data_IF_583619355864
#
_entry.id   IF_583619355864
#
_cell.length_a   1.000
_cell.length_b   1.000
_cell.length_c   1.000
_cell.angle_alpha   90.00
_cell.angle_beta   90.00
_cell.angle_gamma   90.00
#
_symmetry.space_group_name_H-M   'P 1'
#
loop_
_entity.id
_entity.type
_entity.pdbx_description
1 polymer ?
#
# COMPACT_ATOMS: atom_id res chain seq x y z
N UNK A 1 -1.77 -11.79 10.78
CA UNK A 1 -2.56 -12.44 9.97
C UNK A 1 -2.63 -11.80 8.90
N UNK A 2 -2.44 -11.64 7.65
CA UNK A 2 -2.65 -11.18 6.57
C UNK A 2 -4.21 -11.47 5.67
N UNK A 3 -4.82 -9.75 6.24
CA UNK A 3 -6.58 -9.25 6.71
C UNK A 3 -7.11 -8.86 5.10
N UNK A 4 -6.66 -8.38 4.09
CA UNK A 4 -7.16 -7.76 2.77
C UNK A 4 -6.13 -8.01 1.61
N UNK A 5 -6.55 -8.51 0.88
CA UNK A 5 -6.54 -8.93 -0.21
C UNK A 5 -7.79 -10.12 -0.95
N UNK A 6 -8.28 -10.19 -2.28
CA UNK A 6 -9.16 -11.15 -2.74
C UNK A 6 -9.24 -12.37 -2.37
N UNK A 7 -8.12 -13.26 -2.27
CA UNK A 7 -7.75 -15.16 -2.31
C UNK A 7 -6.75 -14.45 -0.76
N UNK A 8 -6.59 -15.74 -0.17
CA UNK A 8 -5.50 -15.92 0.73
C UNK A 8 -5.42 -15.27 2.02
N UNK A 9 -6.68 -14.37 2.51
CA UNK A 9 -6.36 -13.23 3.49
C UNK A 9 -7.71 -13.74 4.48
N UNK A 10 -7.79 -13.18 5.27
CA UNK A 10 -8.94 -13.15 6.46
C UNK A 10 -9.93 -13.02 6.16
N UNK A 11 -10.13 -11.69 5.32
CA UNK A 11 -11.54 -11.21 4.88
C UNK A 11 -11.81 -10.73 3.11
N UNK A 12 -10.61 -11.91 2.78
CA UNK A 12 -10.33 -12.12 1.41
C UNK A 12 -11.85 -12.11 0.51
N UNK A 13 -12.16 -11.08 -0.14
CA UNK A 13 -13.70 -11.03 -1.01
C UNK A 13 -13.67 -12.75 -1.85
N UNK A 14 -12.62 -12.86 -2.39
CA UNK A 14 -12.61 -14.19 -3.30
C UNK A 14 -12.85 -15.66 -2.25
N UNK A 15 -12.02 -15.46 -1.05
CA UNK A 15 -11.91 -16.82 0.01
C UNK A 15 -11.84 -16.34 1.42
N UNK A 16 -12.12 -15.25 1.71
CA UNK A 16 -12.10 -15.30 2.80
C UNK A 16 -13.47 -15.40 3.91
N UNK A 17 -12.92 -14.68 5.25
CA UNK A 17 -14.38 -14.90 6.26
C UNK A 17 -14.73 -13.65 6.66
N UNK A 18 -15.69 -13.32 7.46
CA UNK A 18 -16.83 -12.25 7.57
C UNK A 18 -16.31 -12.01 9.32
N UNK A 19 -15.46 -12.51 10.15
CA UNK A 19 -15.02 -12.47 10.87
C UNK A 19 -13.69 -13.23 11.55
N UNK A 20 -13.25 -12.20 12.40
CA UNK A 20 -11.97 -13.27 12.36
C UNK A 20 -11.97 -14.97 13.40
N UNK A 21 -13.22 -14.78 14.32
CA UNK A 21 -13.44 -15.66 15.01
C UNK A 21 -14.42 -16.75 14.12
N UNK A 22 -14.39 -16.68 12.64
CA UNK A 22 -15.33 -17.83 12.15
C UNK A 22 -13.76 -18.44 11.31
N UNK A 23 -12.67 -17.83 10.85
CA UNK A 23 -11.66 -18.28 10.86
C UNK A 23 -10.50 -18.62 11.72
N UNK A 24 -11.07 -18.26 12.95
CA UNK A 24 -9.31 -18.87 13.77
C UNK A 24 -10.37 -19.55 14.84
N UNK A 25 -11.73 -19.34 15.20
CA UNK A 25 -12.40 -20.51 15.96
C UNK A 25 -11.55 -20.14 17.11
N UNK A 26 -11.65 -21.03 18.50
CA UNK A 26 -11.32 -20.83 19.47
C UNK A 26 -9.57 -20.44 19.71
N UNK A 27 -8.83 -20.24 18.25
CA UNK A 27 -7.53 -20.04 18.16
C UNK A 27 -7.93 -18.52 18.39
N UNK A 28 -8.50 -17.67 18.20
CA UNK A 28 -8.65 -16.08 17.88
C UNK A 28 -9.04 -15.39 18.75
N UNK A 29 -8.87 -15.80 20.77
CA UNK A 29 -8.10 -15.72 21.63
C UNK A 29 -6.86 -15.57 21.64
N UNK A 30 -5.95 -15.81 20.92
CA UNK A 30 -4.26 -15.93 21.14
C UNK A 30 -3.98 -14.60 20.26
N UNK A 31 -4.88 -13.91 19.23
CA UNK A 31 -4.80 -12.90 18.15
C UNK A 31 -4.78 -11.56 18.76
N UNK A 32 -4.00 -10.75 18.39
CA UNK A 32 -3.44 -9.52 19.35
C UNK A 32 -3.36 -8.51 18.23
N UNK A 33 -3.70 -8.39 16.84
CA UNK A 33 -2.72 -7.75 15.77
C UNK A 33 -3.55 -8.38 14.86
N UNK A 34 -3.89 -7.02 13.58
CA UNK A 34 -4.62 -7.57 12.24
C UNK A 34 -3.57 -6.51 11.74
N UNK A 35 -2.78 -6.65 10.86
CA UNK A 35 -2.05 -6.64 9.35
C UNK A 35 -2.92 -5.22 8.91
N UNK A 36 -2.96 -4.29 8.54
CA UNK A 36 -3.61 -3.20 7.27
C UNK A 36 -3.35 -3.84 5.89
N UNK A 37 -1.93 -4.06 5.52
CA UNK A 37 -2.22 -4.62 4.18
C UNK A 37 -1.79 -3.21 3.02
N UNK A 38 -1.17 -3.58 2.07
CA UNK A 38 -0.71 -1.96 0.90
C UNK A 38 -2.54 -1.57 0.30
N UNK A 39 -3.31 -2.53 0.44
CA UNK A 39 -4.58 -1.80 -0.09
C UNK A 39 -6.04 -1.81 1.06
N UNK A 40 -5.42 -1.26 2.03
CA UNK A 40 -6.45 -1.03 3.11
C UNK A 40 -5.18 -0.26 3.96
N UNK A 41 -5.66 0.96 4.58
CA UNK A 41 -5.42 1.51 5.81
C UNK A 41 -6.08 1.65 7.07
N UNK A 42 -5.41 1.83 8.37
CA UNK A 42 -6.73 2.10 9.81
C UNK A 42 -7.89 2.67 9.90
N UNK A 43 -7.68 3.59 9.04
CA UNK A 43 -9.60 4.45 8.70
C UNK A 43 -10.54 3.42 8.17
N UNK A 44 -9.62 2.87 7.01
CA UNK A 44 -10.57 1.71 6.36
C UNK A 44 -11.10 0.56 7.33
N UNK A 45 -10.13 0.02 8.07
CA UNK A 45 -10.29 -1.14 9.47
C UNK A 45 -11.29 -0.58 10.42
N UNK A 46 -11.20 0.40 10.67
CA UNK A 46 -12.28 1.07 12.04
C UNK A 46 -13.71 1.29 11.71
N UNK A 47 -14.01 0.85 10.70
CA UNK A 47 -15.12 1.37 9.66
C UNK A 47 -15.81 -0.63 10.37
N UNK A 48 -15.17 -1.37 10.79
CA UNK A 48 -15.34 -2.76 11.57
C UNK A 48 -15.10 -2.69 12.63
N UNK A 49 -16.59 -2.50 13.74
CA UNK A 49 -16.61 -2.81 15.20
C UNK A 49 -15.73 -3.56 15.81
N UNK A 50 -16.04 -4.78 15.22
CA UNK A 50 -15.27 -6.36 15.38
C UNK A 50 -13.14 -6.21 15.66
N UNK A 51 -13.09 -5.21 15.07
CA UNK A 51 -11.00 -4.91 15.12
C UNK A 51 -11.22 -4.04 16.27
N UNK A 52 -12.10 -3.55 17.01
CA UNK A 52 -11.30 -2.52 18.24
C UNK A 52 -10.65 -3.35 18.86
N UNK A 53 -10.53 -4.55 19.12
CA UNK A 53 -9.68 -5.19 20.39
C UNK A 53 -8.22 -5.97 19.92
N UNK A 54 -8.45 -5.72 18.54
CA UNK A 54 -7.00 -5.87 17.73
C UNK A 54 -6.09 -4.30 17.44
N UNK A 55 -4.55 -4.77 17.83
CA UNK A 55 -3.60 -3.73 16.98
C UNK A 55 -3.55 -3.54 15.55
N UNK A 56 -4.09 -2.64 15.51
CA UNK A 56 -3.56 -2.69 13.36
C UNK A 56 -2.17 -2.44 13.38
N UNK A 57 -1.40 -2.97 12.80
CA UNK A 57 -0.14 -3.05 12.60
C UNK A 57 0.03 -3.01 10.74
N UNK A 58 1.36 -2.34 10.49
CA UNK A 58 1.46 -2.22 9.64
C UNK A 58 2.81 -2.88 9.02
N UNK A 59 3.02 -4.15 7.74
CA UNK A 59 4.07 -4.39 7.07
C UNK A 59 4.44 -4.25 5.69
N UNK A 60 5.22 -4.53 5.15
CA UNK A 60 5.99 -4.16 3.92
C UNK A 60 5.53 -5.29 2.69
N UNK A 61 4.84 -6.57 3.89
CA UNK A 61 4.69 -7.95 2.54
C UNK A 61 6.08 -7.61 1.88
N UNK A 62 7.43 -7.99 1.49
CA UNK A 62 8.49 -7.16 0.80
C UNK A 62 8.65 -8.60 -0.09
N UNK A 63 8.58 -8.76 -1.38
CA UNK A 63 9.13 -9.66 -2.11
C UNK A 63 10.28 -9.78 -2.74
N UNK A 64 10.91 -8.75 -2.50
CA UNK A 64 12.33 -8.54 -2.85
C UNK A 64 13.46 -7.55 -1.68
N UNK A 65 14.45 -7.57 -2.00
CA UNK A 65 15.38 -6.70 -1.42
C UNK A 65 15.62 -5.20 -1.98
N UNK A 66 14.89 -4.71 -2.54
CA UNK A 66 15.05 -3.57 -3.22
C UNK A 66 14.69 -2.11 -1.86
N UNK A 67 15.07 -1.38 -1.54
CA UNK A 67 15.12 -0.26 -0.75
C UNK A 67 13.88 0.15 -0.68
N UNK A 68 13.04 0.65 -1.68
CA UNK A 68 11.52 0.92 -2.02
C UNK A 68 10.49 -0.31 -1.47
N UNK A 69 10.58 -1.51 -1.55
CA UNK A 69 10.14 -2.52 -0.64
C UNK A 69 10.18 -2.76 0.57
N UNK A 70 11.21 -2.49 0.97
CA UNK A 70 11.48 -2.74 2.37
C UNK A 70 11.03 -1.69 3.34
N UNK A 71 10.20 -1.13 4.17
CA UNK A 71 10.09 -0.27 5.19
C UNK A 71 8.67 0.80 4.62
N UNK A 72 8.29 0.19 3.23
CA UNK A 72 7.33 0.84 2.71
C UNK A 72 6.00 0.89 3.71
N UNK A 73 5.78 -0.06 4.25
CA UNK A 73 5.16 0.07 5.42
C UNK A 73 6.13 -0.31 6.49
N UNK A 74 5.66 0.34 7.66
CA UNK A 74 6.22 0.08 9.03
C UNK A 74 5.50 0.54 10.57
N UNK A 75 5.99 0.08 11.95
CA UNK A 75 5.50 0.68 13.06
C UNK A 75 6.73 0.89 13.84
N UNK A 76 6.01 1.75 14.17
CA UNK A 76 6.87 2.80 14.92
C UNK A 76 6.77 2.74 16.64
N UNK A 77 7.79 2.75 17.31
CA UNK A 77 7.71 2.43 18.41
C UNK A 77 8.65 2.97 19.65
N UNK A 78 8.25 3.55 20.78
CA UNK A 78 9.08 4.61 21.48
C UNK A 78 9.27 3.55 22.68
N UNK A 79 10.22 1.85 23.02
CA UNK A 79 10.80 1.34 23.49
C UNK A 79 11.42 1.06 22.97
N UNK A 80 12.35 0.35 24.39
CA UNK A 80 13.29 -0.59 24.46
C UNK A 80 13.48 -2.09 23.43
N UNK A 81 14.18 -2.17 22.06
CA UNK A 81 14.29 -2.99 20.97
C UNK A 81 14.23 -4.45 21.74
N UNK A 82 13.18 -5.00 22.91
CA UNK A 82 12.81 -6.23 22.95
C UNK A 82 12.23 -6.98 22.42
N UNK A 83 12.02 -8.43 22.94
CA UNK A 83 11.07 -9.17 21.87
C UNK A 83 10.04 -8.66 22.60
N UNK A 84 10.30 -9.39 24.32
CA UNK A 84 9.02 -8.75 25.61
C UNK A 84 8.30 -7.45 25.17
N UNK A 85 9.05 -6.30 25.04
CA UNK A 85 8.60 -5.11 24.70
C UNK A 85 7.40 -4.95 23.83
N UNK A 86 8.52 -5.83 22.58
CA UNK A 86 7.33 -5.62 21.19
C UNK A 86 6.18 -5.93 21.46
N UNK A 87 5.98 -7.44 21.91
CA UNK A 87 4.96 -7.77 22.43
C UNK A 87 4.07 -7.05 22.91
N UNK A 88 4.15 -6.95 24.01
CA UNK A 88 3.64 -6.36 25.24
C UNK A 88 3.22 -4.35 24.52
N UNK A 89 3.62 -4.23 24.27
CA UNK A 89 3.02 -3.21 23.22
C UNK A 89 2.35 -3.14 22.00
N UNK A 90 2.92 -3.68 21.32
CA UNK A 90 1.44 -5.08 20.43
C UNK A 90 0.21 -4.99 20.63
N UNK A 91 0.21 -5.85 22.44
CA UNK A 91 -0.75 -6.15 22.89
C UNK A 91 -1.76 -5.02 23.91
N UNK A 92 -0.72 -3.98 24.27
CA UNK A 92 -1.55 -2.87 25.26
C UNK A 92 -1.60 -1.63 24.50
N UNK A 93 -1.04 -1.67 23.01
CA UNK A 93 -0.59 -0.18 22.60
C UNK A 93 0.07 0.71 23.23
N UNK A 94 0.75 0.36 24.58
CA UNK A 94 1.47 1.45 25.12
C UNK A 94 3.30 1.51 24.55
N UNK A 95 3.49 2.60 24.05
CA UNK A 95 4.75 3.02 23.19
C UNK A 95 4.51 2.48 21.86
N UNK A 96 3.46 2.01 21.55
CA UNK A 96 3.29 2.40 19.85
C UNK A 96 2.60 3.43 19.34
N UNK A 97 3.57 3.96 18.78
CA UNK A 97 3.63 5.85 18.18
C UNK A 97 2.62 6.00 17.24
N UNK A 98 2.90 5.38 16.17
CA UNK A 98 1.76 5.25 14.71
C UNK A 98 2.36 3.88 13.94
N UNK A 99 1.81 3.89 12.54
CA UNK A 99 2.30 3.46 11.76
C UNK A 99 2.56 3.74 10.59
N UNK A 100 3.58 3.53 9.31
CA UNK A 100 3.44 4.36 8.26
C UNK A 100 3.01 3.32 7.48
N UNK A 101 1.66 3.91 6.31
CA UNK A 101 1.40 3.09 5.92
C UNK A 101 1.47 3.28 4.15
N UNK A 102 1.53 2.83 3.18
CA UNK A 102 1.03 3.22 1.93
C UNK A 102 -0.31 3.61 1.64
N UNK A 103 -0.82 4.53 0.86
CA UNK A 103 -1.76 5.05 0.49
C UNK A 103 -2.67 3.80 -0.55
N UNK A 104 -3.93 3.77 0.25
CA UNK A 104 -4.23 2.31 -0.33
C UNK A 104 -5.00 2.18 -1.45
N UNK A 105 -5.34 3.49 -2.56
CA UNK A 105 -5.13 3.52 -3.93
C UNK A 105 -3.74 3.23 -4.68
N UNK A 106 -2.86 2.96 -4.04
CA UNK A 106 -1.69 2.61 -4.80
C UNK A 106 -1.62 1.08 -4.53
N UNK A 107 -2.11 0.16 -3.63
CA UNK A 107 -2.53 -1.05 -3.46
C UNK A 107 -3.43 -1.74 -5.01
N UNK A 108 -2.65 -2.89 -5.14
CA UNK A 108 -3.11 -3.30 -6.34
C UNK A 108 -4.33 -4.20 -6.32
N UNK A 109 -4.91 -4.09 -5.44
CA UNK A 109 -6.82 -4.74 -5.05
C UNK A 109 -7.64 -4.10 -4.29
N UNK A 110 -7.14 -2.66 -4.94
CA UNK A 110 -8.13 -1.54 -4.11
C UNK A 110 -9.47 -1.26 -4.19
N UNK A 111 -9.68 -1.11 -5.53
CA UNK A 111 -10.68 -1.57 -6.31
C UNK A 111 -11.20 -2.31 -7.02
N UNK A 112 -12.54 -2.49 -7.39
CA UNK A 112 -12.93 -3.73 -8.35
C UNK A 112 -12.28 -3.54 -9.75
N UNK A 113 -12.34 -4.74 -10.20
CA UNK A 113 -11.77 -4.65 -11.74
C UNK A 113 -11.59 -5.69 -12.53
N UNK A 114 -11.12 -5.62 -13.52
CA UNK A 114 -10.54 -6.79 -14.34
C UNK A 114 -9.81 -6.54 -15.51
N UNK A 115 -8.68 -6.58 -14.53
CA UNK A 115 -7.05 -6.53 -15.80
C UNK A 115 -7.42 -6.46 -17.09
N UNK A 116 -7.52 -7.41 -17.51
CA UNK A 116 -7.91 -8.25 -19.37
C UNK A 116 -8.22 -6.68 -19.83
N UNK A 117 -9.52 -6.51 -19.32
CA UNK A 117 -10.55 -5.48 -20.36
C UNK A 117 -10.01 -4.33 -19.69
N UNK A 118 -9.07 -4.32 -19.02
CA UNK A 118 -8.20 -2.33 -18.30
C UNK A 118 -10.09 -1.52 -17.72
N UNK A 119 -10.63 -2.58 -16.96
CA UNK A 119 -11.93 -2.03 -16.18
C UNK A 119 -11.31 -2.39 -14.79
N UNK A 120 -11.86 -0.95 -14.05
CA UNK A 120 -11.47 -0.26 -13.23
C UNK A 120 -12.73 0.71 -12.54
N UNK A 121 -13.67 -0.19 -11.50
CA UNK A 121 -14.37 0.34 -10.74
C UNK A 121 -14.36 0.61 -9.41
N UNK A 122 -15.48 1.60 -8.96
CA UNK A 122 -16.02 1.99 -7.30
C UNK A 122 -16.74 0.80 -7.34
N UNK A 123 -16.99 0.55 -6.20
CA UNK A 123 -17.82 -0.52 -5.46
C UNK A 123 -18.88 -0.34 -5.71
N UNK A 124 -19.81 0.75 -5.73
CA UNK A 124 -21.15 1.09 -6.08
C UNK A 124 -21.45 0.70 -7.57
N UNK A 125 -20.84 1.09 -8.70
CA UNK A 125 -20.64 1.02 -9.93
C UNK A 125 -20.43 -0.25 -10.34
N UNK A 126 -19.28 -1.39 -9.90
CA UNK A 126 -19.56 -2.72 -9.66
C UNK A 126 -20.89 -3.63 -9.14
N UNK A 127 -21.53 -3.14 -8.31
CA UNK A 127 -22.61 -3.33 -7.87
C UNK A 127 -24.05 -3.00 -8.63
N UNK A 128 -24.01 -2.32 -9.45
CA UNK A 128 -24.85 -2.10 -10.76
C UNK A 128 -24.82 -2.62 -11.72
N UNK A 129 -23.73 -2.97 -11.92
CA UNK A 129 -23.24 -4.07 -13.27
C UNK A 129 -23.12 -5.79 -12.44
N UNK A 130 -23.90 -5.89 -11.56
CA UNK A 130 -23.62 -7.11 -10.68
C UNK A 130 -22.25 -7.96 -10.76
N UNK A 131 -21.33 -7.00 -10.37
CA UNK A 131 -20.02 -7.33 -9.72
C UNK A 131 -19.22 -8.21 -11.58
N UNK A 132 -20.03 -7.44 -12.97
CA UNK A 132 -19.41 -7.97 -13.90
C UNK A 132 -18.89 -6.85 -14.55
N UNK A 133 -17.85 -7.94 -15.48
CA UNK A 133 -17.08 -6.88 -16.36
C UNK A 133 -17.84 -6.33 -17.90
N UNK A 134 -17.69 -5.17 -17.76
CA UNK A 134 -18.95 -5.07 -18.82
C UNK A 134 -18.57 -5.06 -20.57
N UNK A 135 -16.96 -4.99 -20.80
CA UNK A 135 -16.60 -5.69 -21.92
C UNK A 135 -16.65 -6.72 -22.55
N UNK A 136 -16.28 -7.77 -21.27
CA UNK A 136 -16.15 -9.37 -21.61
C UNK A 136 -17.13 -10.25 -20.77
N UNK A 137 -18.35 -9.69 -20.15
CA UNK A 137 -19.15 -10.62 -19.25
C UNK A 137 -18.36 -11.39 -18.48
N UNK A 138 -17.31 -11.23 -18.18
CA UNK A 138 -16.63 -12.13 -16.95
C UNK A 138 -16.77 -11.45 -15.76
N UNK A 139 -16.79 -12.17 -14.51
CA UNK A 139 -16.56 -11.71 -13.03
C UNK A 139 -15.69 -10.43 -12.80
N UNK A 140 -15.65 -9.73 -12.08
CA UNK A 140 -14.86 -8.80 -11.97
C UNK A 140 -14.26 -9.68 -10.33
N UNK A 141 -13.13 -8.82 -10.26
CA UNK A 141 -11.96 -9.18 -8.56
C UNK A 141 -12.64 -7.98 -8.05
N UNK A 142 -12.91 -8.58 -6.97
CA UNK A 142 -13.90 -7.67 -5.96
C UNK A 142 -12.66 -7.44 -5.13
N UNK A 143 -12.35 -5.53 -5.17
CA UNK A 143 -11.37 -5.23 -4.14
C UNK A 143 -11.57 -4.50 -3.03
N UNK A 144 -10.76 -4.66 -2.27
CA UNK A 144 -10.49 -4.57 -0.69
C UNK A 144 -11.70 -3.59 0.11
N UNK A 145 -11.52 -2.24 -1.02
CA UNK A 145 -12.97 -1.98 -0.34
C UNK A 145 -14.11 -1.85 -0.46
N UNK A 146 -14.52 -2.35 -1.38
CA UNK A 146 -15.92 -2.92 -1.52
C UNK A 146 -15.88 -4.23 -0.49
N UNK A 147 -15.08 -4.95 -0.40
CA UNK A 147 -15.35 -6.16 0.73
C UNK A 147 -15.37 -5.42 2.14
N UNK A 148 -14.35 -4.09 2.60
CA UNK A 148 -15.23 -3.31 3.57
C UNK A 148 -15.67 -2.58 3.87
N UNK A 149 -16.80 -2.25 2.68
CA UNK A 149 -17.79 -1.24 2.59
C UNK A 149 -19.47 -2.60 2.83
N UNK A 150 -19.10 -3.92 2.38
CA UNK A 150 -19.62 -5.21 2.52
C UNK A 150 -19.34 -5.69 4.44
N UNK A 151 -18.46 -5.19 4.84
CA UNK A 151 -18.57 -5.96 6.69
C UNK A 151 -18.92 -4.61 7.43
N UNK A 152 -18.59 -3.56 6.73
CA UNK A 152 -18.25 -2.18 7.60
C UNK A 152 -19.57 -1.84 8.71
N UNK A 153 -19.80 -1.69 9.69
CA UNK A 153 -21.24 -1.34 10.29
C UNK A 153 -21.24 0.03 11.43
N UNK A 154 -19.58 0.84 10.28
CA UNK A 154 -19.72 1.95 10.76
C UNK A 154 -19.69 2.83 9.59
N UNK A 155 -19.60 4.77 9.70
CA UNK A 155 -19.68 5.44 8.46
C UNK A 155 -18.03 5.74 8.03
N UNK A 156 -17.86 5.87 6.99
CA UNK A 156 -16.32 6.63 6.62
C UNK A 156 -16.28 7.95 7.61
N UNK A 157 -15.07 8.10 8.03
CA UNK A 157 -14.39 8.84 8.76
C UNK A 157 -14.43 8.65 10.25
N UNK A 158 -15.01 7.63 10.77
CA UNK A 158 -15.09 7.15 12.20
C UNK A 158 -13.90 6.42 12.34
N UNK A 159 -13.50 6.96 14.13
CA UNK A 159 -12.26 6.90 14.25
C UNK A 159 -12.59 6.48 15.96
N UNK A 160 -11.93 5.24 16.27
CA UNK A 160 -12.27 5.11 17.64
C UNK A 160 -11.15 5.82 18.27
N UNK A 161 -11.51 5.69 19.55
CA UNK A 161 -11.19 7.10 20.86
C UNK A 161 -9.50 6.48 20.79
N UNK A 162 -8.86 5.33 21.05
CA UNK A 162 -8.00 4.66 21.61
C UNK A 162 -6.99 4.17 20.05
N UNK A 163 -7.58 4.45 18.95
CA UNK A 163 -6.68 4.71 18.05
C UNK A 163 -5.32 5.04 17.44
N UNK A 164 -4.34 4.22 17.55
CA UNK A 164 -3.09 4.50 17.06
C UNK A 164 -3.26 5.50 15.49
N UNK A 165 -2.64 6.50 16.13
CA UNK A 165 -2.19 7.32 14.39
C UNK A 165 -1.26 6.88 13.43
N UNK A 166 -1.49 7.20 12.34
CA UNK A 166 -1.18 6.43 10.71
C UNK A 166 -0.05 7.72 10.24
N UNK A 167 0.57 7.30 9.45
CA UNK A 167 1.11 8.01 8.31
C UNK A 167 1.13 7.66 7.12
N UNK A 168 0.13 8.43 6.11
CA UNK A 168 -0.15 7.73 4.53
C UNK A 168 1.35 8.59 3.92
N UNK A 169 2.11 7.53 3.23
CA UNK A 169 3.35 7.87 2.30
C UNK A 169 3.29 6.97 0.52
N UNK A 170 3.91 7.77 0.30
CA UNK A 170 4.28 6.98 -1.17
C UNK A 170 6.04 6.71 -0.88
N UNK A 171 6.45 5.47 -1.11
CA UNK A 171 7.69 5.45 -1.72
C UNK A 171 8.75 6.35 -2.28
N UNK A 172 9.89 7.00 -1.98
CA UNK A 172 10.78 7.98 -2.47
C UNK A 172 10.92 7.66 -3.86
N UNK A 173 11.43 6.30 -4.67
CA UNK A 173 11.47 5.56 -5.65
C UNK A 173 10.15 5.40 -6.32
N UNK A 174 9.13 5.58 -6.19
CA UNK A 174 7.74 5.88 -6.78
C UNK A 174 7.40 7.20 -7.39
N UNK A 175 7.74 8.22 -6.18
CA UNK A 175 7.51 9.52 -6.17
C UNK A 175 8.69 10.01 -7.53
N UNK A 176 10.00 9.51 -7.81
CA UNK A 176 11.05 9.94 -8.54
C UNK A 176 10.74 9.31 -9.68
N UNK A 177 10.23 8.24 -9.52
CA UNK A 177 9.65 7.33 -11.10
C UNK A 177 8.16 8.11 -11.99
N UNK A 178 7.75 8.86 -11.06
CA UNK A 178 6.40 9.65 -11.56
C UNK A 178 6.85 10.80 -12.16
N UNK A 179 7.71 10.87 -11.33
CA UNK A 179 8.60 13.12 -12.10
C UNK A 179 9.43 12.48 -13.17
N UNK A 180 10.30 11.26 -13.28
CA UNK A 180 10.89 11.29 -14.47
C UNK A 180 10.57 10.97 -15.78
N UNK A 181 8.76 9.71 -15.34
CA UNK A 181 8.11 9.19 -16.34
C UNK A 181 8.67 8.13 -16.32
N UNK A 182 9.37 7.72 -15.43
CA UNK A 182 10.50 6.09 -15.66
C UNK A 182 9.88 5.05 -14.87
N UNK A 183 10.92 3.99 -15.40
CA UNK A 183 10.46 2.75 -14.22
C UNK A 183 11.27 2.99 -13.01
N UNK A 184 10.92 2.32 -12.25
CA UNK A 184 11.10 2.50 -10.37
C UNK A 184 12.72 2.27 -10.43
N UNK A 185 13.07 1.23 -11.11
CA UNK A 185 14.44 0.13 -11.30
C UNK A 185 15.30 1.26 -12.25
N UNK A 186 15.02 1.97 -13.40
CA UNK A 186 15.91 3.16 -14.19
C UNK A 186 17.03 3.70 -13.20
N UNK A 187 17.89 3.54 -14.41
CA UNK A 187 19.76 4.41 -13.70
C UNK A 187 19.35 5.89 -13.29
N UNK A 188 18.15 6.86 -13.92
CA UNK A 188 17.91 8.25 -13.39
C UNK A 188 17.14 8.00 -12.02
N UNK A 189 16.15 7.19 -11.83
CA UNK A 189 15.45 7.02 -10.34
C UNK A 189 16.29 6.40 -9.40
N UNK A 190 17.68 5.66 -9.32
CA UNK A 190 18.20 4.99 -8.35
C UNK A 190 19.31 6.13 -8.19
N UNK A 191 20.10 6.68 -9.48
CA UNK A 191 21.42 8.20 -9.10
C UNK A 191 20.26 9.01 -8.11
N UNK A 192 19.58 9.30 -8.18
CA UNK A 192 18.40 10.58 -7.13
C UNK A 192 18.31 10.20 -6.23
N UNK A 193 17.74 8.75 -5.73
CA UNK A 193 17.69 8.37 -4.82
C UNK A 193 19.06 7.99 -3.72
N UNK A 194 19.87 7.56 -4.59
CA UNK A 194 20.76 7.57 -4.09
C UNK A 194 21.73 9.21 -2.75
N UNK A 195 21.33 9.93 -4.33
CA UNK A 195 21.60 11.34 -3.64
C UNK A 195 20.88 12.03 -2.95
N UNK A 196 19.95 11.47 -2.55
CA UNK A 196 19.13 12.28 -1.19
C UNK A 196 19.56 11.53 -0.22
N UNK A 197 19.24 10.06 -0.31
CA UNK A 197 19.98 9.08 0.76
C UNK A 197 21.04 9.68 1.46
N UNK A 198 22.39 9.94 0.42
CA UNK A 198 23.52 10.39 1.08
C UNK A 198 23.09 11.49 2.18
N UNK A 199 22.26 12.62 1.37
CA UNK A 199 22.01 13.99 2.21
C UNK A 199 21.10 13.93 3.44
N UNK A 200 20.59 12.86 3.47
CA UNK A 200 19.29 12.58 4.71
C UNK A 200 18.85 11.26 5.33
N UNK A 201 20.29 10.55 4.62
CA UNK A 201 20.57 9.37 5.27
C UNK A 201 19.83 8.08 5.58
N UNK A 202 18.54 8.31 5.53
CA UNK A 202 17.01 7.61 5.44
C UNK A 202 15.95 7.90 4.30
N UNK A 203 15.26 6.60 3.74
CA UNK A 203 14.17 7.30 2.73
C UNK A 203 13.18 7.76 4.27
N UNK A 204 13.00 6.97 5.31
CA UNK A 204 11.89 7.93 6.02
C UNK A 204 11.79 9.10 6.63
N UNK A 205 13.82 9.93 6.67
CA UNK A 205 13.90 10.73 7.50
C UNK A 205 13.57 11.87 6.23
N UNK A 206 13.93 11.51 4.75
CA UNK A 206 13.18 12.30 3.49
C UNK A 206 11.67 12.57 3.33
N UNK A 207 10.89 11.59 3.71
CA UNK A 207 9.89 11.37 3.14
C UNK A 207 9.35 12.11 4.77
N UNK A 208 9.45 11.92 5.69
CA UNK A 208 8.84 12.41 7.05
C UNK A 208 9.41 13.66 7.83
N UNK A 209 10.72 14.13 7.78
CA UNK A 209 11.52 15.04 8.51
C UNK A 209 12.10 16.38 7.64
N UNK A 210 12.77 15.83 6.28
CA UNK A 210 13.02 17.03 5.90
C UNK A 210 12.88 17.82 5.71
N UNK A 211 13.33 19.25 5.68
CA UNK A 211 13.13 20.48 5.71
C UNK A 211 12.86 20.67 3.94
N UNK A 212 11.64 21.30 3.30
CA UNK A 212 11.39 21.80 1.56
C UNK A 212 12.45 22.33 1.32
N UNK A 213 13.26 23.14 2.23
CA UNK A 213 14.55 24.10 1.47
C UNK A 213 15.71 23.48 1.48
N UNK A 214 16.02 22.19 2.32
CA UNK A 214 17.09 21.54 2.37
C UNK A 214 16.59 20.48 1.24
N UNK A 215 15.43 19.66 1.15
CA UNK A 215 14.93 18.87 -0.30
C UNK A 215 15.89 19.43 -1.43
N UNK A 216 14.88 20.85 -1.89
CA UNK A 216 15.47 22.16 -3.05
C UNK A 216 16.52 22.13 -3.02
N UNK A 217 17.45 22.12 -2.21
CA UNK A 217 19.26 22.26 -2.46
C UNK A 217 19.66 20.93 -2.69
N UNK A 218 19.21 19.84 -2.30
CA UNK A 218 19.96 18.20 -2.45
C UNK A 218 19.65 17.88 -3.66
N UNK A 219 18.51 17.89 -4.44
CA UNK A 219 17.68 17.91 -5.61
C UNK A 219 17.04 19.09 -6.40
N UNK A 220 15.86 18.84 -6.62
CA UNK A 220 15.25 19.96 -7.16
C UNK A 220 14.25 20.66 -6.68
N UNK A 221 13.53 21.62 -7.15
CA UNK A 221 12.63 22.22 -6.13
C UNK A 221 11.04 21.17 -6.44
N UNK A 222 11.06 20.79 -8.04
CA UNK A 222 10.02 19.72 -7.94
C UNK A 222 10.00 18.73 -7.34
N UNK A 223 11.05 17.83 -7.08
CA UNK A 223 10.90 16.73 -5.96
C UNK A 223 10.53 17.44 -4.86
N UNK A 224 11.44 18.26 -4.01
CA UNK A 224 11.40 18.91 -2.83
C UNK A 224 9.63 19.05 -2.67
N UNK A 225 9.00 19.29 -3.85
CA UNK A 225 7.12 19.96 -3.98
C UNK A 225 6.53 18.61 -3.86
N UNK A 226 6.83 17.37 -4.65
CA UNK A 226 6.68 16.55 -4.81
C UNK A 226 6.35 15.79 -3.33
N UNK A 227 7.52 15.48 -2.72
CA UNK A 227 7.88 14.60 -1.11
C UNK A 227 6.74 15.41 -0.31
N UNK A 228 6.57 16.91 -0.20
CA UNK A 228 6.06 17.72 0.70
C UNK A 228 4.45 17.49 0.21
N UNK A 229 4.06 17.34 -1.29
CA UNK A 229 2.56 16.75 -1.00
C UNK A 229 2.56 15.62 -0.97
N UNK A 230 3.30 14.49 -1.11
CA UNK A 230 3.28 13.40 -0.71
C UNK A 230 2.97 14.00 1.34
N UNK A 231 3.48 14.20 2.03
CA UNK A 231 3.75 14.03 3.25
C UNK A 231 2.46 14.99 3.96
N UNK A 232 2.41 15.51 2.94
CA UNK A 232 0.83 16.59 3.47
C UNK A 232 -0.42 15.90 2.72
N UNK A 233 -0.80 14.67 1.97
CA UNK A 233 -1.32 13.64 1.66
C UNK A 233 -2.47 14.12 0.14
N UNK A 234 -1.45 15.87 -0.04
CA UNK A 234 -2.05 16.37 -1.48
C UNK A 234 -1.72 15.97 -2.60
N UNK A 235 -1.94 14.72 -2.87
CA UNK A 235 -1.71 13.97 -4.01
C UNK A 235 -3.31 12.96 -4.26
N UNK A 236 -2.95 13.20 -5.65
CA UNK A 236 -3.48 12.17 -6.29
C UNK A 236 -3.25 10.79 -6.38
N UNK A 237 -4.08 9.72 -6.77
CA UNK A 237 -3.53 8.58 -7.14
C UNK A 237 -4.38 7.89 -8.34
N UNK A 238 -4.25 7.29 -9.14
CA UNK A 238 -5.13 6.61 -9.97
C UNK A 238 -5.18 4.88 -9.37
N UNK A 239 -6.40 4.56 -8.99
CA UNK A 239 -6.23 3.51 -8.02
C UNK A 239 -5.37 2.54 -8.79
N UNK A 240 -4.95 1.49 -8.00
CA UNK A 240 -4.95 0.07 -7.90
C UNK A 240 -6.41 -1.20 -7.89
N UNK A 241 -6.17 -1.98 -9.16
CA UNK A 241 -7.02 -2.68 -8.95
C UNK A 241 -6.43 -4.22 -9.20
N UNK A 242 -6.90 -5.34 -9.84
CA UNK A 242 -6.78 -6.43 -9.82
C UNK A 242 -5.76 -7.23 -9.85
N UNK A 243 -4.85 -6.89 -9.48
CA UNK A 243 -3.49 -7.00 -9.43
C UNK A 243 -2.33 -6.00 -10.28
N UNK A 244 -2.94 -4.98 -10.70
CA UNK A 244 -2.20 -3.64 -11.48
C UNK A 244 -2.30 -2.18 -10.14
N UNK A 245 -0.71 -2.16 -9.74
CA UNK A 245 -0.39 -0.99 -9.01
C UNK A 245 -1.27 0.09 -9.44
N UNK A 246 -1.41 1.03 -8.26
CA UNK A 246 -2.34 2.57 -8.35
C UNK A 246 -1.11 3.13 -8.96
N UNK A 247 -1.06 4.27 -9.18
CA UNK A 247 -0.15 5.03 -9.51
C UNK A 247 -0.22 6.72 -9.38
N UNK A 248 0.90 6.90 -8.80
CA UNK A 248 0.57 8.73 -8.13
C UNK A 248 0.93 9.75 -9.21
N UNK A 249 0.07 10.25 -9.20
CA UNK A 249 -0.54 11.80 -10.03
C UNK A 249 -0.06 12.93 -9.45
N UNK A 250 1.13 13.77 -9.93
CA UNK A 250 1.78 15.19 -9.71
C UNK A 250 1.33 16.51 -10.46
N UNK A 251 0.23 16.66 -10.51
CA UNK A 251 -0.58 17.96 -11.18
C UNK A 251 0.77 18.80 -10.59
N UNK A 252 0.87 20.26 -11.66
CA UNK A 252 1.58 21.20 -11.56
C UNK A 252 2.54 21.22 -10.47
N UNK A 253 3.27 20.12 -10.45
CA UNK A 253 4.59 19.83 -9.79
C UNK A 253 5.92 20.24 -10.82
N UNK A 254 5.76 20.06 -11.99
CA UNK A 254 6.33 20.51 -13.37
C UNK A 254 5.20 21.14 -14.49
N UNK A 255 5.71 22.44 -14.73
CA UNK A 255 5.02 23.48 -15.87
C UNK A 255 4.47 22.54 -16.77
N UNK A 256 3.33 22.42 -17.40
CA UNK A 256 2.62 21.14 -18.73
C UNK A 256 3.27 19.71 -18.24
N UNK A 257 1.76 18.97 -17.93
CA UNK A 257 1.78 17.47 -18.21
C UNK A 257 1.19 17.05 -19.35
N UNK A 258 1.78 16.50 -20.27
CA UNK A 258 1.29 16.05 -21.32
C UNK A 258 0.90 14.82 -21.22
N UNK A 259 -0.71 14.52 -20.97
CA UNK A 259 -1.40 13.26 -21.33
C UNK A 259 -0.20 12.59 -22.09
N UNK A 260 0.67 11.77 -21.00
CA UNK A 260 1.05 10.26 -21.82
C UNK A 260 0.59 9.03 -21.25
N UNK A 261 -0.47 8.74 -22.68
CA UNK A 261 -1.25 7.43 -22.27
C UNK A 261 0.38 6.12 -23.22
N UNK A 262 0.24 5.68 -21.74
CA UNK A 262 1.44 4.69 -21.53
C UNK A 262 1.29 4.04 -23.19
N UNK A 263 2.13 4.07 -23.80
CA UNK A 263 2.12 2.81 -24.92
C UNK A 263 2.35 1.58 -23.90
N UNK A 264 1.38 0.43 -24.24
CA UNK A 264 1.96 -0.54 -23.71
C UNK A 264 3.32 -1.39 -24.07
N UNK A 265 4.13 -1.72 -23.21
CA UNK A 265 5.37 -2.00 -23.74
C UNK A 265 4.89 -3.50 -23.72
N UNK A 266 4.96 -3.72 -24.63
CA UNK A 266 4.81 -5.02 -25.45
C UNK A 266 5.80 -6.04 -24.18
N UNK A 267 5.06 -7.29 -24.09
CA UNK A 267 5.95 -8.16 -22.79
C UNK A 267 6.36 -8.87 -24.30
N UNK A 268 7.45 -8.66 -24.81
CA UNK A 268 7.84 -9.98 -25.21
C UNK A 268 7.64 -11.39 -24.74
N UNK A 269 7.10 -12.58 -25.03
CA UNK A 269 6.81 -13.40 -24.20
C UNK A 269 8.72 -14.03 -23.96
N UNK A 270 9.12 -14.11 -23.19
CA UNK A 270 10.21 -14.85 -23.11
C UNK A 270 10.20 -16.28 -23.46
N UNK A 271 10.63 -16.58 -24.43
CA UNK A 271 10.80 -18.17 -24.73
C UNK A 271 11.00 -19.18 -23.53
N UNK A 272 10.22 -19.77 -22.85
CA UNK A 272 10.96 -20.85 -22.04
C UNK A 272 12.51 -21.18 -21.59
N UNK A 273 12.91 -20.58 -20.45
CA UNK A 273 13.97 -21.27 -19.86
C UNK A 273 13.35 -22.38 -19.37
N UNK A 274 14.07 -23.34 -19.69
CA UNK A 274 14.07 -24.71 -19.22
C UNK A 274 14.22 -24.20 -17.31
N UNK A 275 13.60 -24.40 -16.30
CA UNK A 275 14.27 -24.56 -15.15
C UNK A 275 15.26 -25.30 -14.76
N UNK A 276 16.62 -25.31 -15.10
CA UNK A 276 17.15 -26.88 -14.23
C UNK A 276 17.10 -26.85 -12.86
N UNK A 277 16.54 -27.95 -12.48
CA UNK A 277 16.21 -28.44 -10.74
C UNK A 277 17.77 -28.07 -10.15
N UNK A 278 16.78 -27.72 -8.88
CA UNK A 278 18.16 -27.48 -7.88
C UNK A 278 19.42 -28.75 -7.13
N UNK A 279 19.10 -30.03 -7.90
CA UNK A 279 19.96 -30.98 -7.61
C UNK A 279 21.49 -31.05 -8.25
N UNK A 280 21.83 -30.00 -8.40
CA UNK A 280 23.34 -29.75 -9.19
C UNK A 280 24.15 -28.91 -8.30
N UNK A 281 23.69 -28.60 -6.52
CA UNK A 281 23.96 -27.76 -5.90
C UNK A 281 24.39 -28.69 -4.23
N UNK A 282 24.37 -29.87 -4.53
CA UNK A 282 24.73 -30.54 -2.94
C UNK A 282 25.48 -31.92 -3.82
#
# INVERSE_FOLDING_TARGET
AHAWTPWYSLFGSMSGFDSVEECFKDQAKHIHAIETGLSSDPAMNWRLSQLDKYTLVSSSDAHSFWPWRIGREANVFDIAPTYDNLINSIRTKKGFLYTIEVDPNYGKYHLDGHRACNICMEPNESLKNKNICPKCKSKLTIGVLHRIKQLADRPEGYKPKDAIPFKSLIPLSEILASLFNSGVASKKVFSEYYNLIKNFETELNILLEAKKEDLAKAADENIANAIIAVREGKIKINPGYDGVYGQPIFENVAGEIKETGIKESRVKKAKGIQQQGLSKFF
#
